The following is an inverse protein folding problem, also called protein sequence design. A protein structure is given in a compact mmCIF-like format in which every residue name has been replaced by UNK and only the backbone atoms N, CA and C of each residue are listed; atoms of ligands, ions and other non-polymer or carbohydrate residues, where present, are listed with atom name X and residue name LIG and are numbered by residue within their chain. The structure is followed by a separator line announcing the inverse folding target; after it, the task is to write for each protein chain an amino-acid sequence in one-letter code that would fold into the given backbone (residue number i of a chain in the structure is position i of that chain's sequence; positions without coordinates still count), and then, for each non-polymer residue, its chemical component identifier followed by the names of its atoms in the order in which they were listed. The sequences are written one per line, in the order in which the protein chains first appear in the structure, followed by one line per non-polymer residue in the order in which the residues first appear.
data_IF_214551039767
#
_entry.id   IF_214551039767
#
_cell.length_a   1.000
_cell.length_b   1.000
_cell.length_c   1.000
_cell.angle_alpha   90.00
_cell.angle_beta   90.00
_cell.angle_gamma   90.00
#
_symmetry.space_group_name_H-M   'P 1'
#
loop_
_entity.id
_entity.type
_entity.pdbx_description
1 polymer ?
#
# COMPACT_ATOMS: atom_id res chain seq x y z
N UNK A 1 -4.40 14.39 0.29
CA UNK A 1 -4.47 12.94 0.32
C UNK A 1 -2.91 12.64 0.90
N UNK A 2 -2.78 11.67 1.33
CA UNK A 2 -1.53 11.11 1.68
C UNK A 2 -1.39 9.75 1.47
N UNK A 3 0.04 9.62 1.03
CA UNK A 3 0.50 8.19 1.04
C UNK A 3 0.29 6.93 2.00
N UNK A 4 -0.12 6.10 2.03
CA UNK A 4 -0.16 5.53 3.04
C UNK A 4 0.52 3.42 2.70
N UNK A 5 1.08 2.84 3.61
CA UNK A 5 1.46 1.78 3.00
C UNK A 5 0.83 1.06 4.25
N UNK A 6 0.29 0.09 3.89
CA UNK A 6 -0.86 -1.05 4.28
C UNK A 6 -0.07 -2.54 4.15
N UNK A 7 0.44 -3.05 5.79
CA UNK A 7 0.54 -4.58 5.75
C UNK A 7 -0.22 -5.09 6.73
N UNK A 8 0.01 -6.44 6.28
CA UNK A 8 -0.99 -7.60 7.05
C UNK A 8 -0.60 -9.25 6.09
N UNK A 9 -1.71 -9.76 6.54
CA UNK A 9 -1.67 -11.29 6.27
C UNK A 9 -2.85 -11.82 5.91
N UNK A 10 -3.00 -11.69 4.70
CA UNK A 10 -4.61 -12.34 3.99
C UNK A 10 -4.23 -13.86 3.53
N UNK A 11 -5.14 -14.64 3.27
CA UNK A 11 -5.38 -15.85 2.96
C UNK A 11 -5.51 -16.06 1.31
N UNK A 12 -4.24 -16.40 0.43
CA UNK A 12 -4.03 -16.23 -0.97
C UNK A 12 -4.02 -17.52 -1.56
N UNK A 13 -5.42 -18.08 -1.51
CA UNK A 13 -5.72 -19.67 -1.78
C UNK A 13 -5.65 -20.35 -0.57
N UNK A 14 -4.83 -21.38 -0.59
CA UNK A 14 -4.88 -22.59 0.23
C UNK A 14 -3.95 -21.89 1.81
N UNK A 15 -2.97 -21.00 1.34
CA UNK A 15 -2.07 -20.53 2.73
C UNK A 15 -2.24 -19.19 2.98
N UNK A 16 -1.87 -18.56 3.79
CA UNK A 16 -2.06 -17.24 4.70
C UNK A 16 -0.58 -16.25 4.19
N UNK A 17 -0.92 -15.19 3.62
CA UNK A 17 0.51 -14.76 2.80
C UNK A 17 0.88 -13.85 3.36
N UNK A 18 2.12 -12.49 3.80
CA UNK A 18 1.62 -11.44 4.17
C UNK A 18 1.70 -10.54 2.15
N UNK A 19 1.35 -9.28 2.97
CA UNK A 19 0.94 -8.59 1.84
C UNK A 19 1.56 -7.32 1.90
N UNK A 20 1.94 -6.10 1.36
CA UNK A 20 2.23 -4.89 1.77
C UNK A 20 1.52 -3.98 0.21
N UNK A 21 0.31 -3.00 0.21
CA UNK A 21 0.21 -2.51 -0.53
C UNK A 21 0.31 -0.87 -0.30
N UNK A 22 0.70 -0.19 -0.99
CA UNK A 22 0.85 1.61 -1.15
C UNK A 22 -0.15 2.19 -1.60
N UNK A 23 -0.89 2.64 -0.78
CA UNK A 23 -2.26 3.80 -1.78
C UNK A 23 -2.41 4.99 -1.29
N UNK A 24 -3.14 5.91 -2.24
CA UNK A 24 -3.08 7.14 -1.45
C UNK A 24 -4.35 7.49 -1.08
N UNK A 25 -4.88 7.79 0.30
CA UNK A 25 -6.07 7.99 1.13
C UNK A 25 -6.07 9.06 1.63
N UNK A 26 -7.45 9.70 1.98
CA UNK A 26 -7.39 11.05 2.82
C UNK A 26 -6.55 10.46 4.53
N UNK A 27 -7.24 9.69 5.00
CA UNK A 27 -6.56 8.90 6.18
C UNK A 27 -6.15 7.70 6.55
N UNK A 28 -6.34 7.48 7.73
CA UNK A 28 -6.14 5.43 7.85
C UNK A 28 -6.81 4.70 7.88
N UNK A 29 -8.34 5.20 7.95
CA UNK A 29 -9.18 4.37 7.90
C UNK A 29 -9.58 4.30 6.58
N UNK A 30 -9.66 5.11 5.62
CA UNK A 30 -9.97 5.04 4.36
C UNK A 30 -8.91 4.23 3.40
N UNK A 31 -7.32 3.97 4.37
CA UNK A 31 -7.00 3.67 3.62
C UNK A 31 -6.80 2.04 3.59
N UNK A 32 -7.34 1.30 4.77
CA UNK A 32 -7.89 -0.22 5.52
C UNK A 32 -8.89 -0.24 4.32
N UNK A 33 -10.18 0.36 4.27
CA UNK A 33 -11.03 0.56 3.35
C UNK A 33 -11.15 0.08 2.24
N UNK A 34 -9.90 0.77 1.51
CA UNK A 34 -9.63 0.79 0.37
C UNK A 34 -8.68 -0.58 0.01
N UNK A 35 -7.67 -1.27 0.83
CA UNK A 35 -7.21 -2.31 0.86
C UNK A 35 -8.29 -3.77 0.52
N UNK A 36 -9.15 -3.38 2.04
CA UNK A 36 -10.37 -4.33 1.82
C UNK A 36 -11.32 -4.30 0.90
N UNK A 37 -11.30 -3.09 0.10
CA UNK A 37 -12.04 -3.46 -1.33
C UNK A 37 -11.16 -4.18 -2.62
N UNK A 38 -10.01 -3.65 -2.29
CA UNK A 38 -8.89 -4.17 -3.36
C UNK A 38 -8.79 -5.72 -3.50
N UNK A 39 -8.25 -6.21 -1.89
CA UNK A 39 -8.64 -7.99 -1.85
C UNK A 39 -9.89 -8.83 -2.04
N UNK A 40 -10.95 -7.69 -1.82
CA UNK A 40 -12.35 -8.42 -2.07
C UNK A 40 -12.79 -8.55 -3.29
N UNK A 41 -12.77 -7.19 -4.61
CA UNK A 41 -12.54 -7.42 -5.59
C UNK A 41 -11.43 -8.42 -6.54
N UNK A 42 -10.42 -8.26 -6.19
CA UNK A 42 -9.20 -8.76 -6.93
C UNK A 42 -9.09 -9.80 -6.40
N UNK A 43 -9.33 -10.71 -5.27
CA UNK A 43 -8.75 -11.65 -4.81
C UNK A 43 -9.79 -12.46 -4.04
N UNK A 44 -11.12 -11.65 -3.84
CA UNK A 44 -12.00 -12.84 -3.48
C UNK A 44 -11.85 -12.81 -2.49
N UNK A 45 -11.02 -12.14 -1.28
CA UNK A 45 -10.96 -12.30 -0.14
C UNK A 45 -12.13 -11.87 0.54
N UNK A 46 -12.53 -12.31 1.83
CA UNK A 46 -13.71 -12.03 2.81
C UNK A 46 -12.78 -10.94 3.96
N UNK A 47 -13.68 -9.84 3.70
CA UNK A 47 -12.68 -9.08 5.10
C UNK A 47 -12.54 -9.76 6.19
N UNK A 48 -12.89 -10.31 6.80
CA UNK A 48 -12.66 -10.86 8.05
C UNK A 48 -11.64 -11.96 7.99
N UNK A 49 -11.10 -12.42 6.78
CA UNK A 49 -10.35 -13.44 6.72
C UNK A 49 -8.77 -12.41 6.44
N UNK A 50 -8.73 -11.37 6.54
CA UNK A 50 -7.66 -10.03 6.39
C UNK A 50 -7.20 -9.84 7.44
N UNK A 51 -6.15 -10.14 8.31
CA UNK A 51 -5.48 -9.28 9.63
C UNK A 51 -4.71 -8.22 9.06
N UNK A 52 -4.82 -6.93 9.10
CA UNK A 52 -3.90 -5.46 9.49
C UNK A 52 -2.90 -5.71 10.03
N UNK A 53 -1.54 -5.75 9.64
CA UNK A 53 -1.02 -5.34 10.90
C UNK A 53 -0.08 -4.34 11.08
N UNK A 54 0.17 -3.41 10.04
CA UNK A 54 0.07 -1.71 10.23
C UNK A 54 -0.40 -0.60 9.23
N UNK A 55 -0.27 0.21 9.68
CA UNK A 55 -0.83 1.32 8.46
C UNK A 55 0.20 2.34 9.25
N UNK A 56 0.93 2.82 8.05
CA UNK A 56 2.12 4.09 8.43
C UNK A 56 1.68 4.90 7.16
N UNK A 57 1.83 5.70 7.38
CA UNK A 57 1.93 7.17 6.38
C UNK A 57 3.67 7.25 6.15
N UNK A 58 4.08 7.00 4.31
CA UNK A 58 5.20 6.97 3.95
C UNK A 58 5.09 8.37 3.05
N UNK A 59 6.30 8.44 2.61
CA UNK A 59 6.85 9.23 1.28
C UNK A 59 6.41 8.88 0.47
N UNK A 60 5.56 9.18 -0.44
CA UNK A 60 5.01 8.83 -1.74
C UNK A 60 6.38 8.64 -3.10
N UNK A 61 7.01 9.18 -2.47
CA UNK A 61 8.39 9.00 -3.55
C UNK A 61 9.55 7.80 -3.24
N UNK A 62 9.28 7.09 -2.24
CA UNK A 62 9.44 5.43 -1.72
C UNK A 62 8.85 4.18 -1.89
N UNK A 63 7.79 4.88 -2.85
CA UNK A 63 6.41 3.58 -2.97
C UNK A 63 7.12 3.25 -4.35
N UNK A 64 6.96 2.02 -4.66
CA UNK A 64 7.05 1.47 -5.71
C UNK A 64 5.41 1.04 -6.46
N UNK A 65 4.70 1.53 -5.76
CA UNK A 65 3.12 1.54 -6.51
C UNK A 65 2.71 2.43 -7.90
N UNK A 66 2.33 2.44 -9.14
CA UNK A 66 2.19 3.15 -9.71
C UNK A 66 0.65 4.10 -9.61
N UNK A 67 -0.05 3.67 -8.74
CA UNK A 67 -1.09 4.37 -8.72
C UNK A 67 -0.37 5.66 -7.77
N UNK A 68 0.26 5.38 -6.71
CA UNK A 68 0.81 6.51 -6.04
C UNK A 68 1.71 7.49 -6.64
N UNK A 69 2.51 6.75 -7.35
CA UNK A 69 3.70 7.68 -8.01
C UNK A 69 2.42 8.49 -9.63
N UNK A 70 1.31 8.03 -10.11
CA UNK A 70 0.63 8.70 -10.77
C UNK A 70 -0.12 9.89 -9.78
N UNK A 71 -0.42 9.13 -8.69
CA UNK A 71 -1.42 10.72 -8.31
C UNK A 71 -0.68 11.45 -7.33
N UNK A 72 1.13 11.46 -6.99
CA UNK A 72 1.67 12.39 -6.79
C UNK A 72 2.91 12.97 -7.18
N UNK A 73 2.42 12.84 -8.77
CA UNK A 73 3.45 12.99 -9.35
C UNK A 73 4.19 14.54 -9.59
N UNK A 74 3.36 15.62 -9.64
CA UNK A 74 3.96 16.52 -9.23
C UNK A 74 4.45 16.70 -8.18
N UNK A 75 4.22 16.24 -7.25
CA UNK A 75 4.91 16.69 -5.31
C UNK A 75 6.03 15.43 -6.14
N UNK A 76 6.51 14.37 -6.29
CA UNK A 76 7.29 13.65 -6.18
C UNK A 76 8.56 14.64 -7.39
N UNK A 77 8.18 15.29 -8.94
CA UNK A 77 9.10 16.29 -9.49
C UNK A 77 9.33 17.38 -8.66
N UNK A 78 8.32 17.84 -7.84
CA UNK A 78 9.12 19.30 -6.82
C UNK A 78 10.00 18.69 -6.11
N UNK A 79 9.90 17.57 -5.44
CA UNK A 79 11.00 17.28 -3.88
C UNK A 79 12.42 16.65 -4.86
N UNK A 80 12.10 16.35 -6.13
CA UNK A 80 13.69 15.95 -6.83
C UNK A 80 13.61 14.62 -7.61
N UNK A 81 12.48 14.04 -7.39
CA UNK A 81 12.12 12.56 -8.19
C UNK A 81 12.06 11.56 -6.84
N UNK A 82 11.86 10.07 -8.15
CA UNK A 82 11.62 8.86 -6.70
C UNK A 82 12.62 8.39 -6.25
N UNK A 83 12.91 8.17 -5.10
CA UNK A 83 13.75 7.78 -4.19
C UNK A 83 13.46 5.91 -3.96
N UNK A 84 14.61 5.36 -5.00
CA UNK A 84 14.86 3.65 -5.10
C UNK A 84 15.63 3.62 -3.55
N UNK A 85 14.88 3.28 -2.35
CA UNK A 85 15.73 2.60 -1.29
C UNK A 85 15.98 1.24 -1.48
N UNK A 86 17.32 0.88 -2.37
CA UNK A 86 18.01 -0.19 -2.82
C UNK A 86 18.03 -0.71 -0.98
N UNK A 87 17.53 -1.85 -1.17
CA UNK A 87 17.74 -2.84 0.06
C UNK A 87 19.17 -3.13 -0.35
N UNK A 88 20.32 -3.11 0.23
CA UNK A 88 21.26 -4.05 -0.15
C UNK A 88 20.92 -5.03 0.70
N UNK A 89 20.58 -6.43 -0.43
CA UNK A 89 20.76 -7.68 -0.11
C UNK A 89 22.49 -7.76 0.43
N UNK A 90 22.34 -8.59 1.54
CA UNK A 90 23.94 -9.03 2.07
C UNK A 90 23.66 -10.37 2.31
#
# INVERSE_FOLDING_TARGET
MKAYRVSGTAPFGSQRQPFSYDLPAEDTDAAKHKVYSTLGSRHRIMRRSIKIESVSEIDPRTSTEPTVLHHFRDEIAAQGGPITVAAEEE
#
